data_IF_359548427214
#
_entry.id   IF_359548427214
#
_cell.length_a   1.000
_cell.length_b   1.000
_cell.length_c   1.000
_cell.angle_alpha   90.00
_cell.angle_beta   90.00
_cell.angle_gamma   90.00
#
_symmetry.space_group_name_H-M   'P 1'
#
loop_
_entity.id
_entity.type
_entity.pdbx_description
1 polymer ?
#
# COMPACT_ATOMS: atom_id res chain seq x y z
N UNK A 1 24.10 -20.77 -2.66
CA UNK A 1 23.16 -19.48 -1.75
C UNK A 1 21.74 -20.13 -2.91
N UNK A 2 20.79 -20.15 -3.00
CA UNK A 2 19.60 -19.99 -3.62
C UNK A 2 19.35 -18.33 -3.45
N UNK A 3 19.15 -17.57 -4.44
CA UNK A 3 18.92 -16.13 -4.94
C UNK A 3 17.53 -16.50 -4.40
N UNK A 4 16.54 -15.64 -2.91
CA UNK A 4 15.16 -15.63 -3.18
C UNK A 4 15.37 -13.89 -3.85
N UNK A 5 15.05 -14.53 -4.93
CA UNK A 5 14.03 -13.54 -6.13
C UNK A 5 13.43 -12.99 -5.46
N UNK A 6 13.30 -11.58 -5.46
CA UNK A 6 11.71 -11.03 -5.02
C UNK A 6 10.34 -10.86 -5.85
N UNK A 7 9.62 -11.67 -5.06
CA UNK A 7 8.26 -12.13 -6.36
C UNK A 7 7.70 -10.92 -6.73
N UNK A 8 7.84 -11.01 -8.41
CA UNK A 8 7.15 -10.39 -9.61
C UNK A 8 5.31 -10.61 -10.04
N UNK A 9 4.62 -10.22 -9.81
CA UNK A 9 3.47 -11.17 -9.83
C UNK A 9 3.14 -10.16 -11.35
N UNK A 10 2.77 -10.77 -12.33
CA UNK A 10 2.28 -10.51 -14.22
C UNK A 10 1.01 -9.16 -13.60
N UNK A 11 0.55 -8.40 -14.54
CA UNK A 11 -0.61 -7.31 -13.96
C UNK A 11 -1.73 -8.09 -13.77
N UNK A 12 -2.07 -8.88 -14.92
CA UNK A 12 -3.06 -9.97 -14.79
C UNK A 12 -3.37 -10.25 -13.45
N UNK A 13 -2.12 -11.03 -12.42
CA UNK A 13 -2.65 -11.89 -11.32
C UNK A 13 -2.70 -10.14 -10.00
N UNK A 14 -1.59 -9.74 -10.27
CA UNK A 14 -2.22 -8.33 -9.43
C UNK A 14 -3.29 -8.07 -9.62
N UNK A 15 -4.19 -7.90 -10.76
CA UNK A 15 -6.29 -7.69 -10.60
C UNK A 15 -7.15 -8.42 -10.32
N UNK A 16 -6.63 -9.65 -10.28
CA UNK A 16 -7.46 -11.07 -10.23
C UNK A 16 -6.88 -11.50 -8.88
N UNK A 17 -5.73 -10.91 -7.78
CA UNK A 17 -5.81 -11.20 -6.42
C UNK A 17 -6.45 -10.23 -5.92
N UNK A 18 -6.28 -8.86 -6.96
CA UNK A 18 -7.14 -7.52 -5.58
C UNK A 18 -9.26 -7.69 -6.15
N UNK A 19 -9.24 -8.25 -6.64
CA UNK A 19 -10.46 -8.79 -6.71
C UNK A 19 -11.39 -9.61 -5.91
N UNK A 20 -10.25 -10.91 -5.87
CA UNK A 20 -10.88 -12.42 -5.08
C UNK A 20 -10.51 -12.44 -4.03
N UNK A 21 -9.52 -11.28 -3.18
CA UNK A 21 -9.65 -10.89 -1.63
C UNK A 21 -10.39 -9.40 -1.62
N UNK A 22 -11.29 -9.25 -1.98
CA UNK A 22 -11.72 -7.74 -1.73
C UNK A 22 -11.57 -6.49 -1.77
N UNK A 23 -10.19 -6.81 -1.78
CA UNK A 23 -9.42 -5.47 -1.65
C UNK A 23 -9.65 -3.96 -2.79
N UNK A 24 -10.17 -4.50 -3.96
CA UNK A 24 -10.10 -3.36 -4.84
C UNK A 24 -10.94 -3.81 -6.21
N UNK A 25 -11.51 -3.50 -6.88
CA UNK A 25 -12.15 -3.93 -8.23
C UNK A 25 -10.94 -2.58 -9.54
N UNK A 26 -10.61 -3.34 -9.95
CA UNK A 26 -9.80 -2.48 -10.82
C UNK A 26 -9.77 -3.16 -12.47
N UNK A 27 -8.55 -2.11 -13.00
CA UNK A 27 -8.71 -2.95 -14.55
C UNK A 27 -6.99 -2.81 -15.39
N UNK A 28 -6.86 -3.27 -16.09
CA UNK A 28 -5.48 -3.02 -16.62
C UNK A 28 -5.30 -1.95 -17.12
N UNK A 29 -6.65 -0.64 -17.66
CA UNK A 29 -6.33 1.11 -17.96
C UNK A 29 -5.76 1.72 -16.88
N UNK A 30 -6.39 1.35 -15.52
CA UNK A 30 -6.12 2.27 -14.41
C UNK A 30 -4.41 1.73 -13.87
N UNK A 31 -3.86 0.88 -14.56
CA UNK A 31 -2.31 0.47 -14.52
C UNK A 31 -1.18 1.04 -15.62
N UNK A 32 -1.70 1.56 -16.28
CA UNK A 32 -1.60 2.24 -17.92
C UNK A 32 -1.55 3.52 -17.46
N UNK A 33 -2.26 4.38 -17.06
CA UNK A 33 -2.09 6.07 -16.58
C UNK A 33 -2.37 5.90 -14.95
N UNK A 34 -1.65 5.54 -14.35
CA UNK A 34 -1.81 5.88 -12.60
C UNK A 34 -1.92 6.84 -12.29
N UNK A 35 -3.11 7.27 -11.51
CA UNK A 35 -3.77 8.81 -11.09
C UNK A 35 -2.91 8.59 -9.47
N UNK A 36 -2.93 9.52 -8.71
CA UNK A 36 -2.32 10.02 -7.61
C UNK A 36 -3.01 9.48 -6.51
N UNK A 37 -4.23 9.92 -6.97
CA UNK A 37 -5.39 9.68 -5.98
C UNK A 37 -5.94 8.04 -5.55
N UNK A 38 -5.95 7.75 -7.04
CA UNK A 38 -6.24 6.13 -7.32
C UNK A 38 -4.93 5.11 -6.31
N UNK A 39 -4.00 5.38 -6.57
CA UNK A 39 -3.01 4.81 -6.05
C UNK A 39 -2.82 4.34 -4.59
N UNK A 40 -2.80 6.21 -4.11
CA UNK A 40 -2.82 6.35 -2.39
C UNK A 40 -3.95 5.33 -1.91
N UNK A 41 -5.61 5.64 -2.51
CA UNK A 41 -6.58 4.77 -2.10
C UNK A 41 -6.17 3.21 -2.20
N UNK A 42 -5.59 2.90 -3.26
CA UNK A 42 -5.53 1.39 -3.33
C UNK A 42 -4.41 0.91 -2.39
N UNK A 43 -3.50 1.73 -2.13
CA UNK A 43 -2.25 1.34 -0.99
C UNK A 43 -3.38 1.65 0.46
N UNK A 44 -3.73 1.85 0.56
CA UNK A 44 -4.52 2.42 1.97
C UNK A 44 -5.31 1.25 2.15
N UNK A 45 -6.25 0.59 1.19
CA UNK A 45 -7.18 -0.13 1.20
C UNK A 45 -5.89 -1.57 1.82
N UNK A 46 -4.74 -1.75 0.91
CA UNK A 46 -4.03 -2.52 0.92
C UNK A 46 -3.27 -2.71 2.79
N UNK A 47 -3.30 -1.60 3.32
CA UNK A 47 -2.61 -1.27 4.52
C UNK A 47 -3.62 -1.88 5.46
N UNK A 48 -4.70 -1.32 5.30
CA UNK A 48 -6.29 -1.61 6.20
C UNK A 48 -6.66 -3.34 5.87
N UNK A 49 -5.98 -3.60 4.78
CA UNK A 49 -6.74 -5.49 4.53
C UNK A 49 -5.45 -6.22 5.52
N UNK A 50 -3.90 -5.02 5.54
CA UNK A 50 -2.94 -6.14 6.55
C UNK A 50 -3.35 -5.53 7.91
N UNK A 51 -4.11 -4.72 8.28
CA UNK A 51 -4.24 -4.37 10.05
C UNK A 51 -3.11 -3.65 9.93
N UNK A 52 -2.47 -2.84 9.43
CA UNK A 52 -1.20 -1.94 9.28
C UNK A 52 -1.31 -0.69 9.14
N UNK A 53 -2.63 -0.53 9.58
CA UNK A 53 -3.71 0.85 9.34
C UNK A 53 -4.98 0.91 10.05
N UNK A 54 -5.56 1.79 10.50
CA UNK A 54 -6.83 1.61 11.14
C UNK A 54 -7.51 2.62 10.29
N UNK A 55 -8.70 2.64 9.85
CA UNK A 55 -9.59 2.57 8.96
C UNK A 55 -9.82 4.66 9.83
N UNK A 56 -9.95 4.16 11.28
CA UNK A 56 -9.82 5.40 12.20
C UNK A 56 -9.01 6.90 12.24
N UNK A 57 -7.75 5.97 11.92
CA UNK A 57 -6.26 6.68 11.75
C UNK A 57 -6.39 7.57 10.48
N UNK A 58 -6.67 7.63 9.54
CA UNK A 58 -7.45 7.65 8.57
C UNK A 58 -7.10 9.78 8.60
N UNK A 59 -8.08 10.15 9.46
CA UNK A 59 -7.89 11.59 9.79
C UNK A 59 -7.46 12.14 11.49
N UNK A 60 -7.04 11.27 11.44
CA UNK A 60 -6.62 11.92 12.83
C UNK A 60 -4.84 12.03 12.49
N UNK A 61 -4.73 13.78 12.17
CA UNK A 61 -3.69 14.32 12.25
C UNK A 61 -3.34 14.12 13.85
N UNK A 62 -1.79 13.92 14.52
CA UNK A 62 -1.85 14.09 15.33
C UNK A 62 -1.84 15.47 16.07
N UNK A 63 -2.62 15.60 16.92
CA UNK A 63 -3.25 17.14 16.95
C UNK A 63 -2.34 17.82 17.66
N UNK A 64 -1.31 17.31 18.29
CA UNK A 64 0.20 18.08 18.54
C UNK A 64 0.93 18.73 17.65
N UNK A 65 0.79 18.03 16.57
CA UNK A 65 1.38 18.63 15.29
C UNK A 65 0.88 19.85 14.63
N UNK A 66 -0.42 19.71 14.61
CA UNK A 66 -1.32 20.98 14.43
C UNK A 66 -1.28 22.09 14.84
N UNK A 67 -0.85 22.27 16.14
CA UNK A 67 -0.77 22.99 17.44
C UNK A 67 0.21 24.47 16.62
N UNK A 68 1.18 23.78 16.01
CA UNK A 68 2.32 24.63 15.72
C UNK A 68 2.49 24.94 14.15
N UNK A 69 0.62 25.05 13.53
CA UNK A 69 0.97 25.14 12.27
C UNK A 69 -0.49 26.45 12.37
N UNK A 70 -0.04 27.60 11.70
CA UNK A 70 -1.10 28.73 11.23
C UNK A 70 -2.00 28.19 10.70
N UNK A 71 -2.26 27.02 9.74
CA UNK A 71 -3.59 27.16 9.13
C UNK A 71 -3.14 25.56 8.41
N UNK A 72 -3.78 24.82 9.74
CA UNK A 72 -4.06 23.11 9.23
C UNK A 72 -4.47 23.19 8.33
N UNK A 73 -5.55 23.46 7.97
CA UNK A 73 -6.83 23.03 7.05
C UNK A 73 -6.08 22.94 5.88
N UNK A 74 -5.25 24.05 5.15
CA UNK A 74 -4.91 23.98 3.99
C UNK A 74 -3.19 22.83 4.03
N UNK A 75 -3.39 22.18 5.32
CA UNK A 75 -2.28 20.68 5.28
C UNK A 75 -2.45 19.29 4.96
N UNK A 76 -3.80 19.40 5.37
CA UNK A 76 -4.59 17.94 6.18
C UNK A 76 -4.00 17.41 4.50
N UNK A 77 -4.60 17.06 3.53
CA UNK A 77 -4.33 16.50 2.30
C UNK A 77 -2.59 16.12 2.25
N UNK A 78 -1.79 17.19 2.62
CA UNK A 78 -0.55 16.55 2.61
C UNK A 78 -0.16 15.74 4.19
N UNK A 79 -0.16 15.70 4.63
CA UNK A 79 -0.12 14.90 6.46
C UNK A 79 -0.89 13.60 5.94
N UNK A 80 -2.00 13.50 5.15
CA UNK A 80 -2.98 12.23 5.00
C UNK A 80 -1.46 11.68 3.46
N UNK A 81 -1.52 12.10 3.11
CA UNK A 81 -0.01 11.46 1.92
C UNK A 81 1.28 10.81 2.46
N UNK A 82 1.60 12.19 3.58
CA UNK A 82 2.79 11.55 4.52
C UNK A 82 2.73 10.43 5.57
N UNK A 83 1.72 10.46 5.85
CA UNK A 83 1.06 9.35 7.18
C UNK A 83 1.16 8.00 5.84
N UNK A 84 0.58 7.95 4.99
CA UNK A 84 0.45 6.95 3.98
C UNK A 84 1.97 6.39 3.65
N UNK A 85 3.21 7.82 3.35
CA UNK A 85 4.29 7.45 2.64
C UNK A 85 5.01 6.89 3.63
N UNK A 86 4.94 7.25 5.39
CA UNK A 86 5.48 6.89 6.55
C UNK A 86 5.52 4.94 6.60
N UNK A 87 4.41 4.54 6.80
CA UNK A 87 3.68 3.42 6.92
C UNK A 87 4.15 2.62 5.93
N UNK A 88 3.71 3.04 4.22
CA UNK A 88 4.17 2.18 3.26
C UNK A 88 5.64 1.92 3.47
N UNK A 89 6.80 2.85 3.75
CA UNK A 89 8.16 2.60 4.04
C UNK A 89 8.59 1.62 5.17
N UNK A 90 7.73 1.55 6.51
CA UNK A 90 7.76 1.06 7.38
C UNK A 90 7.12 -0.81 6.91
N UNK A 91 6.51 -1.03 6.10
CA UNK A 91 6.06 -2.46 5.39
C UNK A 91 7.32 -2.59 4.29
N UNK A 92 7.51 -2.32 3.50
CA UNK A 92 8.28 -2.37 2.77
C UNK A 92 9.52 -2.47 3.19
N UNK A 93 10.14 -2.13 4.62
CA UNK A 93 11.10 -2.48 4.75
C UNK A 93 10.69 -3.76 5.45
N UNK A 94 9.89 -3.83 6.43
CA UNK A 94 9.64 -5.29 6.58
C UNK A 94 9.34 -6.41 5.75
N UNK A 95 8.97 -6.29 4.58
CA UNK A 95 9.13 -7.23 3.50
C UNK A 95 10.42 -7.16 2.79
N UNK A 96 11.41 -6.57 3.75
CA UNK A 96 12.97 -6.51 3.04
C UNK A 96 12.10 -6.69 1.45
N UNK A 97 12.01 -5.37 0.77
CA UNK A 97 11.92 -4.96 -0.42
C UNK A 97 12.55 -4.15 -0.99
N UNK A 98 13.67 -5.43 -2.20
CA UNK A 98 15.08 -4.51 -2.62
C UNK A 98 14.90 -2.99 -3.29
N UNK A 99 13.75 -2.75 -3.86
CA UNK A 99 13.30 -1.40 -4.05
C UNK A 99 12.91 -0.08 -2.73
N UNK A 100 13.39 1.08 -2.78
CA UNK A 100 13.15 1.85 -2.18
C UNK A 100 12.06 2.92 -2.38
N UNK A 101 11.06 2.60 -1.36
CA UNK A 101 9.82 3.25 -1.64
C UNK A 101 10.39 4.32 -1.52
N UNK A 102 9.58 5.85 -2.31
CA UNK A 102 9.97 7.22 -1.88
C UNK A 102 8.15 7.64 -2.23
N UNK A 103 8.50 9.41 -1.91
CA UNK A 103 6.92 9.88 -2.18
C UNK A 103 6.74 10.20 -3.66
N UNK A 104 7.90 9.93 -4.50
CA UNK A 104 7.61 9.85 -5.99
C UNK A 104 6.48 8.99 -6.42
N UNK A 105 6.58 8.20 -5.48
CA UNK A 105 5.66 6.21 -5.84
C UNK A 105 4.23 6.65 -5.62
N UNK A 106 4.07 7.35 -4.89
CA UNK A 106 2.82 7.98 -4.21
C UNK A 106 2.19 9.34 -5.54
N UNK A 107 3.32 10.74 -5.03
CA UNK A 107 2.80 11.93 -6.24
C UNK A 107 2.70 11.69 -7.80
N UNK A 108 3.41 11.22 -8.15
CA UNK A 108 4.19 10.66 -9.96
C UNK A 108 4.32 9.09 -10.21
N UNK A 109 3.26 8.32 -9.71
CA UNK A 109 3.22 6.71 -9.86
C UNK A 109 3.76 6.68 -10.92
N UNK A 110 5.03 5.50 -11.29
CA UNK A 110 5.59 4.69 -12.38
C UNK A 110 4.95 3.45 -12.41
N UNK A 111 4.00 3.36 -13.32
CA UNK A 111 3.81 1.77 -13.45
C UNK A 111 4.37 0.68 -13.33
N UNK A 112 5.37 0.48 -13.55
CA UNK A 112 6.48 -0.70 -13.31
C UNK A 112 6.71 -0.31 -11.51
N UNK A 113 7.20 0.24 -11.24
CA UNK A 113 7.42 0.95 -9.65
C UNK A 113 5.96 0.17 -9.37
N UNK A 114 5.25 0.93 -9.34
CA UNK A 114 3.81 0.25 -8.28
C UNK A 114 3.88 -1.07 -8.80
N UNK A 115 3.97 -1.94 -9.82
CA UNK A 115 3.47 -3.13 -9.93
C UNK A 115 4.41 -4.17 -8.97
N UNK A 116 5.42 -3.51 -9.17
CA UNK A 116 6.88 -4.12 -8.30
C UNK A 116 6.49 -3.84 -6.68
N UNK A 117 5.72 -2.63 -6.01
CA UNK A 117 5.53 -2.28 -4.66
C UNK A 117 4.20 -3.17 -4.34
N UNK A 118 3.55 -3.28 -5.40
CA UNK A 118 2.15 -4.34 -5.19
C UNK A 118 2.52 -5.88 -5.03
N UNK A 119 2.93 -5.86 -5.93
CA UNK A 119 4.02 -7.75 -6.05
C UNK A 119 4.68 -8.19 -4.54
N UNK A 120 5.27 -6.89 -3.92
CA UNK A 120 5.87 -7.20 -2.45
C UNK A 120 4.51 -7.02 -1.65
N UNK A 121 3.36 -6.48 -1.28
CA UNK A 121 2.41 -6.34 -1.01
C UNK A 121 1.31 -7.62 -0.59
N UNK A 122 1.06 -7.73 -1.82
CA UNK A 122 0.38 -9.09 -2.38
C UNK A 122 0.59 -10.41 -1.89
N UNK A 123 1.74 -10.81 -2.44
CA UNK A 123 2.50 -11.92 -2.06
C UNK A 123 2.49 -11.89 -0.44
N UNK A 124 2.54 -11.08 0.10
CA UNK A 124 2.57 -11.14 2.04
C UNK A 124 1.19 -11.26 1.95
N UNK A 125 -0.01 -10.44 1.68
CA UNK A 125 -1.36 -10.74 1.71
C UNK A 125 -1.49 -12.45 1.70
N UNK A 126 -1.55 -13.22 0.41
CA UNK A 126 -1.75 -14.06 -0.16
C UNK A 126 -1.04 -15.63 1.28
N UNK A 127 0.25 -14.78 1.45
CA UNK A 127 0.93 -15.52 2.73
C UNK A 127 0.06 -15.81 4.11
N UNK A 128 0.13 -14.46 4.34
CA UNK A 128 -0.56 -14.38 5.54
C UNK A 128 -2.00 -14.91 5.86
N UNK A 129 -2.84 -14.87 4.60
CA UNK A 129 -4.05 -15.37 4.55
C UNK A 129 -4.02 -16.65 4.54
N UNK A 130 -2.75 -17.70 3.86
CA UNK A 130 -2.51 -19.33 3.94
C UNK A 130 -2.05 -19.64 4.99
N UNK A 131 -1.50 -18.80 6.18
CA UNK A 131 -0.87 -19.05 7.69
C UNK A 131 -2.37 -19.17 8.29
N UNK A 132 -2.39 -17.84 7.75
CA UNK A 132 -4.50 -18.01 8.95
C UNK A 132 -5.03 -18.98 9.17
N UNK A 133 -5.48 -19.34 7.41
CA UNK A 133 -6.35 -20.77 7.48
C UNK A 133 -5.66 -21.71 7.82
N UNK A 134 -4.61 -22.22 7.87
CA UNK A 134 -3.74 -23.00 8.66
C UNK A 134 -3.99 -23.41 10.44
N UNK A 135 -4.41 -22.15 10.65
CA UNK A 135 -4.96 -22.13 12.68
C UNK A 135 -6.39 -21.52 12.60
N UNK A 136 -7.11 -22.07 11.58
CA UNK A 136 -8.54 -21.82 12.05
C UNK A 136 -8.55 -23.38 12.85
N UNK A 137 -9.25 -23.30 13.94
CA UNK A 137 -10.35 -24.52 15.01
C UNK A 137 -10.78 -25.47 13.59
N UNK A 138 -10.74 -27.18 13.41
CA UNK A 138 -11.62 -27.48 12.67
C UNK A 138 -12.64 -27.49 13.52
#
# INVERSE_FOLDING_TARGET
MSSFDYPILSRSDIISILAESQIAAVTDNDFKNIKPDFISNLYTRLLIYLDALNEEDQGQVEFSALEQIENPDLLIGSFQVMNLYCRLREVMASLNCPMQFNLRDLIKPDPRRTEHFLSGILNFCLYKETKMNLLRPI
#
